data_IF_053252386386
#
_entry.id   IF_053252386386
#
_cell.length_a   1.000
_cell.length_b   1.000
_cell.length_c   1.000
_cell.angle_alpha   90.00
_cell.angle_beta   90.00
_cell.angle_gamma   90.00
#
_symmetry.space_group_name_H-M   'P 1'
#
loop_
_entity.id
_entity.type
_entity.pdbx_description
1 polymer ?
#
# COMPACT_ATOMS: atom_id res chain seq x y z
N UNK A 1 11.78 -11.12 -1.54
CA UNK A 1 11.21 -12.42 -1.54
C UNK A 1 11.17 -13.53 -0.48
N UNK A 2 11.92 -12.94 0.95
CA UNK A 2 11.11 -14.04 2.05
C UNK A 2 12.99 -15.24 2.37
N UNK A 3 13.26 -15.62 0.55
CA UNK A 3 14.29 -16.30 1.07
C UNK A 3 15.45 -16.47 1.99
N UNK A 4 16.21 -14.82 2.65
CA UNK A 4 16.55 -15.19 3.74
C UNK A 4 16.12 -15.79 4.96
N UNK A 5 14.48 -15.48 5.25
CA UNK A 5 14.04 -15.76 6.41
C UNK A 5 13.55 -17.35 6.29
N UNK A 6 13.10 -17.78 5.11
CA UNK A 6 12.85 -19.31 5.14
C UNK A 6 13.92 -19.80 4.65
N UNK A 7 15.41 -19.38 4.81
CA UNK A 7 16.32 -20.25 4.73
C UNK A 7 17.18 -20.09 5.90
N UNK A 8 16.84 -18.94 6.59
CA UNK A 8 17.72 -19.05 8.30
C UNK A 8 18.24 -19.96 9.00
N UNK A 9 19.05 -20.79 9.49
CA UNK A 9 19.48 -21.47 10.30
C UNK A 9 18.74 -21.63 11.87
N UNK A 10 19.08 -19.92 12.36
CA UNK A 10 18.79 -19.35 13.74
C UNK A 10 17.16 -19.06 13.46
N UNK A 11 16.22 -19.45 12.61
CA UNK A 11 15.05 -18.84 12.68
C UNK A 11 14.78 -17.27 12.71
N UNK A 12 15.89 -16.57 12.37
CA UNK A 12 15.97 -15.10 12.45
C UNK A 12 14.91 -14.50 11.40
N UNK A 13 13.52 -13.66 11.54
CA UNK A 13 12.83 -13.16 10.96
C UNK A 13 13.31 -11.60 9.97
N UNK A 14 14.31 -11.82 9.15
CA UNK A 14 14.97 -10.91 8.86
C UNK A 14 14.14 -10.29 7.97
N UNK A 15 12.95 -11.13 7.08
CA UNK A 15 12.62 -9.61 6.54
C UNK A 15 11.54 -8.64 7.07
N UNK A 16 11.07 -9.14 8.79
CA UNK A 16 10.39 -8.02 9.50
C UNK A 16 10.74 -7.57 10.47
N UNK A 17 12.67 -7.32 10.60
CA UNK A 17 13.36 -6.96 10.81
C UNK A 17 13.52 -5.60 9.55
N UNK A 18 13.76 -5.98 8.34
CA UNK A 18 14.13 -4.74 7.57
C UNK A 18 12.64 -3.75 7.25
N UNK A 19 11.01 -4.58 7.05
CA UNK A 19 10.28 -3.61 7.78
C UNK A 19 10.35 -2.60 8.98
N UNK A 20 10.60 -3.14 10.22
CA UNK A 20 11.22 -2.42 11.07
C UNK A 20 11.88 -1.20 11.09
N UNK A 21 13.10 -1.47 10.32
CA UNK A 21 13.77 -0.71 9.84
C UNK A 21 13.25 0.74 8.94
N UNK A 22 12.50 0.20 8.33
CA UNK A 22 11.42 1.06 7.14
C UNK A 22 10.50 1.79 7.73
N UNK A 23 10.30 1.13 9.14
CA UNK A 23 9.37 1.75 9.81
C UNK A 23 10.23 3.14 10.41
N UNK A 24 10.93 3.03 11.08
CA UNK A 24 11.52 3.52 11.72
C UNK A 24 12.21 5.11 10.52
N UNK A 25 12.58 4.34 9.93
CA UNK A 25 13.18 5.59 8.98
C UNK A 25 12.15 6.34 8.36
N UNK A 26 11.06 5.65 8.12
CA UNK A 26 9.61 6.78 8.13
C UNK A 26 9.35 7.33 8.62
N UNK A 27 9.56 7.51 10.01
CA UNK A 27 9.05 8.48 11.44
C UNK A 27 10.16 9.43 10.95
N UNK A 28 11.61 8.72 10.83
CA UNK A 28 12.24 10.16 10.51
C UNK A 28 12.42 11.16 9.42
N UNK A 29 11.31 11.14 8.31
CA UNK A 29 11.13 11.29 7.09
C UNK A 29 11.71 11.31 6.27
N UNK A 30 12.61 9.57 6.61
CA UNK A 30 13.76 9.38 5.15
C UNK A 30 12.53 8.19 4.70
N UNK A 31 10.99 8.36 4.05
CA UNK A 31 10.33 7.94 2.60
C UNK A 31 10.16 8.77 1.76
N UNK A 32 10.22 7.70 0.77
CA UNK A 32 10.34 7.86 -0.65
C UNK A 32 9.17 8.36 -1.09
N UNK A 33 8.93 9.49 -1.87
CA UNK A 33 8.09 10.52 -2.30
C UNK A 33 7.20 9.70 -3.46
N UNK A 34 7.40 8.76 -3.85
CA UNK A 34 6.54 7.81 -4.59
C UNK A 34 5.63 6.71 -3.26
N UNK A 35 6.33 6.30 -2.43
CA UNK A 35 5.68 5.72 -1.34
C UNK A 35 4.34 6.76 -0.81
N UNK A 36 5.17 8.47 -0.56
CA UNK A 36 3.70 9.11 0.10
C UNK A 36 2.89 9.23 -1.22
N UNK A 37 2.88 9.23 -2.46
CA UNK A 37 1.90 9.27 -3.07
C UNK A 37 1.31 8.45 -3.79
N UNK A 38 1.43 6.69 -3.36
CA UNK A 38 0.42 5.88 -2.94
C UNK A 38 -0.18 5.81 -1.73
N UNK A 39 0.45 6.32 -0.83
CA UNK A 39 -0.18 6.93 0.66
C UNK A 39 -1.50 8.15 0.17
N UNK A 40 -1.12 8.69 -0.53
CA UNK A 40 -2.49 9.73 -0.51
C UNK A 40 -3.64 9.17 -1.71
N UNK A 41 -3.28 8.36 -2.98
CA UNK A 41 -4.30 7.46 -3.48
C UNK A 41 -5.18 6.45 -2.54
N UNK A 42 -4.52 5.81 -1.49
CA UNK A 42 -5.13 4.89 -0.33
C UNK A 42 -5.78 5.94 0.21
N UNK A 43 -5.56 7.05 0.71
CA UNK A 43 -6.46 7.86 1.83
C UNK A 43 -7.74 8.24 0.98
N UNK A 44 -7.34 8.71 -0.55
CA UNK A 44 -8.50 9.76 -1.24
C UNK A 44 -9.33 8.62 -1.84
N UNK A 45 -9.19 7.41 -2.62
CA UNK A 45 -9.89 6.19 -3.25
C UNK A 45 -9.56 4.94 -2.63
N UNK A 46 -9.41 4.85 -1.43
CA UNK A 46 -9.42 3.75 -0.70
C UNK A 46 -9.23 2.72 -1.08
N UNK A 47 -8.00 2.48 -2.79
CA UNK A 47 -7.26 1.88 -3.37
C UNK A 47 -6.70 2.74 -4.27
N UNK A 48 -5.51 1.60 -4.71
CA UNK A 48 -4.39 1.77 -5.29
C UNK A 48 -4.83 2.35 -6.97
N UNK A 49 -5.66 1.95 -7.41
CA UNK A 49 -5.82 1.38 -8.88
C UNK A 49 -7.98 1.36 -8.89
N UNK A 50 -8.04 1.92 -10.26
CA UNK A 50 -9.65 1.97 -10.60
C UNK A 50 -9.13 1.45 -11.69
N UNK A 51 -10.16 0.64 -11.98
CA UNK A 51 -10.47 0.00 -13.20
C UNK A 51 -10.71 0.83 -14.31
N UNK A 52 -9.96 1.38 -15.28
CA UNK A 52 -9.88 2.09 -16.43
C UNK A 52 -9.78 1.45 -17.99
N UNK A 53 -9.74 0.08 -17.77
CA UNK A 53 -9.84 -0.39 -19.11
C UNK A 53 -10.87 -1.12 -19.46
N UNK A 54 -11.71 -0.68 -20.56
CA UNK A 54 -12.69 -0.70 -20.70
C UNK A 54 -12.60 -1.32 -21.83
N UNK A 55 -11.88 -0.97 -23.17
CA UNK A 55 -11.75 -1.91 -24.74
C UNK A 55 -10.62 -3.25 -24.01
N UNK A 56 -10.22 -3.02 -23.18
CA UNK A 56 -9.01 -4.26 -22.86
C UNK A 56 -10.28 -5.67 -22.38
N UNK A 57 -10.83 -5.25 -21.66
CA UNK A 57 -11.98 -5.77 -20.84
C UNK A 57 -13.03 -6.51 -22.44
N UNK A 58 -13.34 -5.81 -22.97
CA UNK A 58 -13.95 -5.92 -24.01
C UNK A 58 -13.60 -7.07 -25.33
N UNK A 59 -12.18 -6.63 -25.43
CA UNK A 59 -11.49 -7.61 -26.27
C UNK A 59 -11.22 -9.07 -25.58
N UNK A 60 -11.82 -9.02 -24.89
CA UNK A 60 -11.68 -10.42 -23.71
C UNK A 60 -12.90 -11.17 -23.63
N UNK A 61 -14.00 -10.67 -23.99
CA UNK A 61 -15.22 -10.99 -24.09
C UNK A 61 -15.70 -11.04 -22.14
N UNK A 62 -15.17 -10.00 -21.64
CA UNK A 62 -15.32 -9.73 -20.36
C UNK A 62 -16.44 -8.55 -20.23
N UNK A 63 -16.80 -9.00 -19.09
CA UNK A 63 -18.06 -7.59 -18.29
C UNK A 63 -17.70 -6.42 -18.51
N UNK A 64 -17.49 -5.26 -19.01
CA UNK A 64 -17.04 -4.25 -19.04
C UNK A 64 -17.03 -3.14 -17.71
N UNK A 65 -18.19 -3.60 -17.37
CA UNK A 65 -18.32 -2.85 -15.49
C UNK A 65 -18.30 -3.87 -14.55
N UNK A 66 -16.99 -3.32 -13.62
CA UNK A 66 -16.32 -4.26 -12.55
C UNK A 66 -17.00 -3.58 -11.18
N UNK A 67 -18.13 -4.16 -10.34
CA UNK A 67 -18.50 -3.57 -8.96
C UNK A 67 -17.33 -3.27 -8.53
N UNK A 68 -17.36 -1.96 -7.99
CA UNK A 68 -16.58 -0.84 -7.16
C UNK A 68 -16.12 -1.96 -6.28
N UNK A 69 -15.27 -1.25 -5.37
CA UNK A 69 -14.56 -1.81 -3.91
C UNK A 69 -15.45 -0.77 -2.97
N UNK A 70 -15.66 -1.37 -1.67
CA UNK A 70 -16.27 -0.37 -0.67
C UNK A 70 -15.17 -0.58 0.07
N UNK A 71 -14.52 1.29 -0.19
CA UNK A 71 -13.76 1.44 0.19
C UNK A 71 -13.73 2.24 1.38
N UNK A 72 -14.70 2.99 2.04
CA UNK A 72 -14.56 3.68 3.00
C UNK A 72 -14.26 3.40 4.38
N UNK A 73 -14.73 1.85 4.61
CA UNK A 73 -13.46 1.35 6.01
C UNK A 73 -12.00 1.83 5.79
N UNK A 74 -11.69 1.55 5.01
CA UNK A 74 -10.03 1.24 4.37
C UNK A 74 -9.87 2.85 4.84
N UNK A 75 -10.31 3.54 4.22
CA UNK A 75 -10.37 5.42 3.86
C UNK A 75 -10.27 5.98 5.48
N UNK A 76 -11.24 5.49 6.52
CA UNK A 76 -11.63 5.74 7.75
C UNK A 76 -10.30 5.21 8.36
N UNK A 77 -9.85 3.57 8.30
CA UNK A 77 -8.51 3.46 9.17
C UNK A 77 -7.56 3.71 8.88
N UNK A 78 -7.17 4.14 7.30
CA UNK A 78 -5.91 4.79 7.04
C UNK A 78 -5.54 6.21 7.33
N UNK A 79 -6.77 7.02 7.15
CA UNK A 79 -6.43 8.20 7.47
C UNK A 79 -6.87 8.67 9.03
N UNK A 80 -6.73 7.80 9.98
CA UNK A 80 -6.90 7.54 11.60
C UNK A 80 -5.43 7.16 11.70
N UNK A 81 -4.79 6.14 11.48
CA UNK A 81 -3.11 5.73 11.22
C UNK A 81 -2.32 5.85 10.91
N UNK A 82 -0.85 5.54 10.99
CA UNK A 82 -0.02 5.96 10.62
C UNK A 82 0.52 6.05 9.30
N UNK A 83 -0.78 5.94 8.44
CA UNK A 83 -0.60 6.18 6.71
C UNK A 83 -1.09 7.36 6.78
N UNK A 84 -2.12 8.23 7.29
CA UNK A 84 -2.73 9.47 7.68
C UNK A 84 -1.83 10.28 7.86
N UNK A 85 -1.00 9.93 8.88
CA UNK A 85 0.23 11.18 9.73
C UNK A 85 1.10 11.18 8.44
N UNK A 86 1.85 9.89 8.26
CA UNK A 86 2.70 10.05 7.09
C UNK A 86 2.51 11.15 5.71
N UNK A 87 1.62 10.86 5.11
CA UNK A 87 0.88 11.27 3.88
C UNK A 87 0.68 13.42 4.51
N UNK A 88 0.12 13.04 5.60
CA UNK A 88 -0.01 14.67 5.65
C UNK A 88 1.40 15.49 5.80
N UNK A 89 2.50 14.78 6.13
CA UNK A 89 3.49 15.38 6.22
C UNK A 89 4.26 15.86 7.88
N UNK A 90 3.14 14.89 8.82
CA UNK A 90 3.56 14.96 10.06
C UNK A 90 4.81 15.04 10.43
N UNK A 91 5.62 15.88 11.13
CA UNK A 91 6.24 15.64 12.60
C UNK A 91 6.27 14.47 13.76
#
# INVERSE_FOLDING_TARGET
>A
CFECQERCPQAVRVTDIFFDCKNLAAEEGHIPSSIVALGKELIEKGQLYTVTADWEREDLDLEPDVPGLSTESVKRILSETRTGRLVKGGE
#
